data_IF_461336220107
#
_entry.id   IF_461336220107
#
_cell.length_a   1.000
_cell.length_b   1.000
_cell.length_c   1.000
_cell.angle_alpha   90.00
_cell.angle_beta   90.00
_cell.angle_gamma   90.00
#
_symmetry.space_group_name_H-M   'P 1'
#
loop_
_entity.id
_entity.type
_entity.pdbx_description
1 polymer ?
#
# COMPACT_ATOMS: atom_id res chain seq x y z
N UNK A 1 -8.01 17.17 15.30
CA UNK A 1 -6.56 16.25 16.10
C UNK A 1 -5.63 17.10 14.81
N UNK A 2 -4.41 17.10 15.97
CA UNK A 2 -3.34 18.01 15.22
C UNK A 2 -2.56 17.34 14.70
N UNK A 3 -1.37 18.04 13.21
CA UNK A 3 -0.61 16.89 12.39
C UNK A 3 0.33 16.16 13.79
N UNK A 4 0.65 16.53 14.63
CA UNK A 4 1.59 15.94 16.11
C UNK A 4 1.35 15.70 16.37
N UNK A 5 -0.42 15.38 16.73
CA UNK A 5 -1.01 14.48 17.91
C UNK A 5 -1.66 13.10 16.99
N UNK A 6 -1.46 13.79 15.57
CA UNK A 6 -1.60 12.03 14.33
C UNK A 6 -0.77 11.51 14.67
N UNK A 7 0.59 12.33 14.33
CA UNK A 7 2.13 11.69 14.11
C UNK A 7 2.60 10.41 15.62
N UNK A 8 2.24 10.90 16.56
CA UNK A 8 2.11 10.00 17.74
C UNK A 8 1.56 9.30 17.93
N UNK A 9 -0.12 9.26 17.94
CA UNK A 9 -1.20 8.51 17.27
C UNK A 9 -0.62 6.91 17.10
N UNK A 10 0.34 7.36 15.51
CA UNK A 10 0.83 6.42 14.78
C UNK A 10 2.14 5.78 15.29
N UNK A 11 2.63 5.54 16.84
CA UNK A 11 4.01 5.92 17.07
C UNK A 11 5.22 6.51 16.27
N UNK A 12 4.81 7.49 15.78
CA UNK A 12 6.13 8.16 14.87
C UNK A 12 6.27 9.43 16.18
N UNK A 13 7.75 9.78 16.01
CA UNK A 13 8.38 10.95 17.00
C UNK A 13 7.95 12.41 16.02
N UNK A 14 7.77 13.49 16.42
CA UNK A 14 7.38 14.33 15.51
C UNK A 14 9.24 14.96 15.28
N UNK A 15 9.82 14.98 16.02
CA UNK A 15 11.45 15.66 16.25
C UNK A 15 12.56 14.99 15.02
N UNK A 16 12.32 13.72 15.63
CA UNK A 16 12.97 12.80 14.87
C UNK A 16 12.81 12.79 12.97
N UNK A 17 11.04 12.87 12.71
CA UNK A 17 10.75 13.32 11.82
C UNK A 17 11.29 14.63 10.93
N UNK A 18 10.89 15.52 11.27
CA UNK A 18 11.64 16.90 11.42
C UNK A 18 12.73 17.02 10.36
N UNK A 19 13.64 16.71 12.10
CA UNK A 19 15.63 16.82 11.59
C UNK A 19 15.60 15.72 10.77
N UNK A 20 14.97 14.47 10.04
CA UNK A 20 15.34 13.33 9.16
C UNK A 20 14.91 14.41 7.95
N UNK A 21 13.46 14.58 7.27
CA UNK A 21 13.14 15.40 6.05
C UNK A 21 12.59 16.04 6.39
N UNK A 22 12.78 17.18 6.60
CA UNK A 22 12.06 18.27 7.07
C UNK A 22 11.00 18.95 5.29
N UNK A 23 11.52 18.36 4.51
CA UNK A 23 10.76 18.71 3.29
C UNK A 23 9.23 18.25 3.54
N UNK A 24 9.48 16.70 3.35
CA UNK A 24 8.91 15.52 3.41
C UNK A 24 7.64 16.21 4.73
N UNK A 25 7.85 16.31 5.97
CA UNK A 25 7.42 16.77 7.08
C UNK A 25 6.37 17.98 6.71
N UNK A 26 7.06 19.01 5.89
CA UNK A 26 6.40 20.34 5.45
C UNK A 26 4.95 19.98 4.73
N UNK A 27 5.04 18.89 3.60
CA UNK A 27 4.33 18.47 2.59
C UNK A 27 3.35 17.82 3.24
N UNK A 28 3.50 16.78 4.04
CA UNK A 28 2.40 15.88 4.83
C UNK A 28 1.49 16.88 5.73
N UNK A 29 2.16 18.23 6.19
CA UNK A 29 1.37 19.00 7.08
C UNK A 29 0.27 19.56 6.44
N UNK A 30 1.22 20.14 5.11
CA UNK A 30 0.15 20.86 4.47
C UNK A 30 -0.74 19.75 3.60
N UNK A 31 -0.59 18.79 3.26
CA UNK A 31 -1.63 17.65 2.48
C UNK A 31 -2.56 17.01 3.98
N UNK A 32 -2.34 17.18 5.18
CA UNK A 32 -2.85 16.90 6.49
C UNK A 32 -3.59 17.44 6.76
N UNK A 33 -3.41 19.17 6.77
CA UNK A 33 -4.73 20.14 6.35
C UNK A 33 -5.70 20.36 5.80
N UNK A 34 -5.28 19.47 4.35
CA UNK A 34 -6.20 19.28 3.36
C UNK A 34 -7.41 17.96 3.64
N UNK A 35 -7.09 17.56 4.77
CA UNK A 35 -8.15 16.18 4.41
C UNK A 35 -7.94 15.83 5.35
N UNK A 36 -8.91 15.15 6.06
CA UNK A 36 -9.46 14.10 7.43
C UNK A 36 -8.19 13.08 7.57
N UNK A 37 -8.01 12.61 9.04
CA UNK A 37 -6.76 11.94 9.21
C UNK A 37 -6.70 10.24 8.84
N UNK A 38 -7.81 9.82 8.50
CA UNK A 38 -8.53 8.41 7.99
C UNK A 38 -7.91 8.52 6.82
N UNK A 39 -8.57 9.63 6.08
CA UNK A 39 -8.25 9.53 4.13
C UNK A 39 -6.83 9.75 4.37
N UNK A 40 -6.08 11.03 4.87
CA UNK A 40 -4.45 10.81 4.82
C UNK A 40 -3.54 9.60 4.95
N UNK A 41 -3.82 8.90 6.30
CA UNK A 41 -3.63 7.63 6.50
C UNK A 41 -4.05 6.57 5.38
N UNK A 42 -4.77 6.28 4.44
CA UNK A 42 -5.01 5.29 3.80
C UNK A 42 -4.69 6.08 2.47
N UNK A 43 -3.75 7.27 2.18
CA UNK A 43 -3.48 7.77 0.76
C UNK A 43 -1.97 7.82 0.91
N UNK A 44 -1.35 7.56 2.47
CA UNK A 44 0.15 7.73 2.65
C UNK A 44 0.60 6.29 3.85
N UNK A 45 -0.40 5.27 3.38
CA UNK A 45 -0.23 4.37 4.68
C UNK A 45 1.20 3.34 4.22
N UNK A 46 1.66 3.51 3.48
CA UNK A 46 2.91 3.34 2.89
C UNK A 46 3.99 4.03 3.48
N UNK A 47 4.09 5.14 3.37
CA UNK A 47 4.57 6.10 3.86
C UNK A 47 4.74 6.64 5.40
N UNK A 48 3.61 6.47 6.04
CA UNK A 48 3.74 6.25 7.50
C UNK A 48 3.96 4.94 7.85
N UNK A 49 4.11 3.69 7.42
CA UNK A 49 4.23 2.66 8.03
C UNK A 49 6.44 2.23 7.69
N UNK A 50 6.85 3.12 6.61
CA UNK A 50 8.25 3.52 6.33
C UNK A 50 8.77 4.44 7.58
N UNK A 51 8.23 5.42 7.94
CA UNK A 51 8.04 6.28 9.09
C UNK A 51 8.34 5.56 10.26
N UNK A 52 6.98 4.87 10.82
CA UNK A 52 7.52 4.04 11.82
C UNK A 52 8.41 3.26 12.32
N UNK A 53 9.09 2.47 10.82
CA UNK A 53 10.50 2.17 11.14
C UNK A 53 11.42 2.62 11.31
N UNK A 54 11.57 4.10 10.58
CA UNK A 54 12.65 5.12 10.45
C UNK A 54 12.88 5.97 11.86
N UNK A 55 11.73 6.17 12.26
CA UNK A 55 11.90 7.39 13.27
C UNK A 55 10.41 7.03 14.38
N UNK A 56 10.30 5.70 15.11
CA UNK A 56 9.60 5.14 16.47
C UNK A 56 9.85 5.92 17.62
N UNK A 57 8.30 6.11 18.02
CA UNK A 57 8.23 6.79 19.45
C UNK A 57 8.32 5.64 20.37
N UNK A 58 9.71 5.42 20.48
CA UNK A 58 10.44 4.98 22.10
C UNK A 58 10.18 5.66 23.08
N UNK A 59 9.27 5.15 23.93
CA UNK A 59 9.18 5.69 25.25
C UNK A 59 9.96 5.98 26.30
N UNK A 60 11.25 5.65 25.65
CA UNK A 60 12.52 5.16 26.96
C UNK A 60 13.15 6.50 26.61
N UNK A 61 13.80 6.93 25.57
CA UNK A 61 15.19 8.17 25.99
C UNK A 61 15.02 9.15 24.78
N UNK A 62 15.03 10.43 25.41
CA UNK A 62 15.19 11.60 24.59
C UNK A 62 17.42 10.99 24.27
N UNK A 63 17.59 11.79 22.91
CA UNK A 63 19.02 12.62 22.42
C UNK A 63 19.79 10.65 21.87
N UNK A 64 19.66 11.06 20.41
CA UNK A 64 20.98 11.55 19.77
C UNK A 64 20.51 11.57 18.22
N UNK A 65 21.30 12.82 17.63
CA UNK A 65 21.80 13.61 16.48
C UNK A 65 22.07 12.37 15.91
N UNK A 66 22.28 12.37 14.35
CA UNK A 66 22.40 12.05 13.34
C UNK A 66 22.99 12.79 12.35
N UNK A 67 24.10 13.99 12.15
CA UNK A 67 24.65 14.24 11.70
C UNK A 67 24.99 13.18 10.21
N UNK A 68 24.61 13.21 9.18
CA UNK A 68 25.25 12.66 7.81
C UNK A 68 25.56 13.34 6.83
N UNK A 69 26.21 14.54 6.57
CA UNK A 69 26.74 14.72 5.28
C UNK A 69 26.82 13.88 4.36
N UNK A 70 26.45 14.20 3.26
CA UNK A 70 27.07 13.34 1.72
C UNK A 70 27.82 12.32 1.53
N UNK A 71 27.28 11.68 1.21
CA UNK A 71 28.17 10.74 0.15
C UNK A 71 27.44 10.06 -0.61
N UNK A 72 27.57 10.40 -2.16
CA UNK A 72 26.67 9.65 -3.71
C UNK A 72 27.80 8.47 -3.13
N UNK A 73 27.40 7.29 -2.70
CA UNK A 73 28.11 5.84 -3.04
C UNK A 73 26.34 5.31 -3.46
N UNK A 74 26.55 5.04 -4.55
CA UNK A 74 25.63 4.16 -5.42
C UNK A 74 25.62 2.83 -4.77
N UNK A 75 24.60 2.49 -3.88
CA UNK A 75 24.45 1.41 -3.45
C UNK A 75 23.76 0.53 -4.28
N UNK A 76 24.70 -0.37 -5.31
CA UNK A 76 24.73 -1.35 -5.85
C UNK A 76 23.84 -2.56 -5.45
N UNK A 77 22.34 -1.92 -5.41
CA UNK A 77 21.32 -3.19 -5.02
C UNK A 77 22.06 -4.45 -5.66
N UNK A 78 22.07 -5.36 -5.10
CA UNK A 78 22.50 -6.41 -6.05
C UNK A 78 21.38 -6.78 -6.68
N UNK A 79 20.78 -6.77 -7.74
CA UNK A 79 19.28 -6.96 -8.60
C UNK A 79 19.66 -8.82 -8.44
N UNK A 80 19.25 -9.22 -7.63
CA UNK A 80 19.07 -10.65 -7.68
C UNK A 80 17.94 -10.81 -8.48
N UNK A 81 18.38 -10.61 -9.94
CA UNK A 81 17.45 -11.31 -11.14
C UNK A 81 17.08 -12.84 -10.26
N UNK A 82 16.08 -13.28 -9.58
CA UNK A 82 15.21 -14.78 -9.52
C UNK A 82 15.50 -15.29 -10.72
N UNK A 83 16.99 -16.41 -10.42
CA UNK A 83 17.09 -17.01 -11.75
C UNK A 83 15.82 -18.24 -11.30
N UNK A 84 15.38 -18.02 -11.94
CA UNK A 84 13.82 -19.21 -12.08
C UNK A 84 14.46 -19.85 -13.28
N UNK A 85 15.46 -20.85 -12.48
CA UNK A 85 15.58 -22.34 -12.93
C UNK A 85 14.61 -23.17 -13.08
N UNK A 86 14.00 -23.42 -14.70
CA UNK A 86 12.69 -23.59 -14.38
C UNK A 86 12.62 -25.00 -13.93
N UNK A 87 11.76 -25.75 -13.04
CA UNK A 87 11.18 -26.47 -13.40
C UNK A 87 9.77 -26.93 -12.84
N UNK A 88 8.66 -27.00 -13.44
CA UNK A 88 7.37 -27.21 -14.30
C UNK A 88 6.99 -25.77 -14.47
N UNK A 89 6.37 -25.79 -15.38
CA UNK A 89 5.10 -24.80 -16.29
C UNK A 89 4.17 -25.05 -14.93
N UNK A 90 3.95 -24.01 -14.75
CA UNK A 90 2.39 -24.75 -14.13
C UNK A 90 1.40 -25.34 -14.94
N UNK A 91 1.07 -26.29 -15.27
CA UNK A 91 0.20 -26.84 -16.01
C UNK A 91 -1.43 -26.07 -15.43
N UNK A 92 -1.98 -25.28 -16.07
CA UNK A 92 -2.94 -24.62 -16.45
C UNK A 92 -3.57 -26.00 -16.79
N UNK A 93 -4.33 -26.73 -15.82
CA UNK A 93 -5.41 -27.33 -15.63
C UNK A 93 -6.32 -27.11 -16.76
N UNK A 94 -6.65 -26.70 -17.76
CA UNK A 94 -7.60 -26.79 -18.74
C UNK A 94 -9.02 -26.68 -17.91
N UNK A 95 -9.51 -25.50 -17.82
CA UNK A 95 -10.91 -25.61 -17.54
C UNK A 95 -11.58 -26.52 -18.66
N UNK A 96 -12.23 -27.55 -18.03
CA UNK A 96 -13.05 -28.51 -18.51
C UNK A 96 -13.92 -27.68 -19.83
N UNK A 97 -14.26 -28.04 -20.40
CA UNK A 97 -14.96 -27.15 -21.71
C UNK A 97 -16.56 -26.80 -21.13
N UNK A 98 -17.06 -25.56 -20.97
CA UNK A 98 -17.94 -25.50 -19.75
C UNK A 98 -19.37 -26.07 -20.72
N UNK A 99 -19.58 -26.91 -19.71
CA UNK A 99 -21.07 -27.65 -19.98
C UNK A 99 -22.04 -26.69 -19.76
N UNK A 100 -22.54 -26.24 -20.99
CA UNK A 100 -23.82 -25.38 -21.06
C UNK A 100 -25.06 -26.20 -20.74
N UNK A 101 -25.46 -26.46 -19.70
CA UNK A 101 -27.03 -26.79 -19.50
C UNK A 101 -27.71 -26.49 -20.59
N UNK A 102 -27.97 -26.87 -21.55
CA UNK A 102 -29.02 -25.96 -22.17
C UNK A 102 -30.61 -25.72 -21.57
N UNK A 103 -30.95 -25.00 -21.39
CA UNK A 103 -31.95 -24.58 -20.97
C UNK A 103 -33.28 -24.83 -22.22
N UNK A 104 -34.10 -26.07 -21.56
CA UNK A 104 -35.21 -25.71 -22.66
C UNK A 104 -35.69 -25.27 -22.46
N UNK A 105 -35.89 -24.81 -24.10
CA UNK A 105 -36.71 -23.75 -24.73
C UNK A 105 -38.00 -23.37 -23.92
N UNK A 106 -38.43 -22.13 -23.88
CA UNK A 106 -39.89 -22.18 -23.50
C UNK A 106 -40.62 -22.82 -23.91
N UNK A 107 -41.83 -23.36 -23.55
CA UNK A 107 -42.91 -23.69 -24.48
C UNK A 107 -43.81 -22.58 -24.46
N UNK A 108 -43.97 -22.16 -25.31
CA UNK A 108 -44.60 -20.90 -25.75
C UNK A 108 -46.21 -21.62 -26.59
N UNK A 109 -46.90 -22.33 -25.67
CA UNK A 109 -48.41 -22.24 -26.04
C UNK A 109 -48.97 -21.71 -27.51
N UNK A 110 -48.82 -21.73 -28.65
CA UNK A 110 -49.48 -21.18 -30.14
C UNK A 110 -51.08 -21.07 -29.70
N UNK A 111 -51.71 -19.95 -29.59
CA UNK A 111 -52.88 -19.68 -29.18
C UNK A 111 -53.61 -20.21 -30.54
N UNK A 112 -54.11 -20.84 -30.22
CA UNK A 112 -55.10 -21.72 -31.02
C UNK A 112 -56.17 -20.67 -31.86
N UNK A 113 -56.35 -20.64 -33.24
CA UNK A 113 -57.03 -19.91 -34.06
C UNK A 113 -58.47 -20.64 -33.68
N UNK A 114 -59.05 -19.52 -32.82
CA UNK A 114 -60.74 -19.43 -32.86
C UNK A 114 -61.06 -18.96 -34.57
N UNK A 115 -62.13 -19.87 -35.06
CA UNK A 115 -62.70 -20.03 -36.36
C UNK A 115 -63.71 -18.68 -36.46
#
# INVERSE_FOLDING_TARGET
>A
MDFIEYLKSKKIDPKLYEAGDQKQYLKFKQEYEQMHPNSFTSQKLFLINDLRRRYLLSEAKDSKEVNNDNDSKEVKRPIVKPKIAGKAKPVMKKPGKPVIRKQAKPIINRPKKED
#
